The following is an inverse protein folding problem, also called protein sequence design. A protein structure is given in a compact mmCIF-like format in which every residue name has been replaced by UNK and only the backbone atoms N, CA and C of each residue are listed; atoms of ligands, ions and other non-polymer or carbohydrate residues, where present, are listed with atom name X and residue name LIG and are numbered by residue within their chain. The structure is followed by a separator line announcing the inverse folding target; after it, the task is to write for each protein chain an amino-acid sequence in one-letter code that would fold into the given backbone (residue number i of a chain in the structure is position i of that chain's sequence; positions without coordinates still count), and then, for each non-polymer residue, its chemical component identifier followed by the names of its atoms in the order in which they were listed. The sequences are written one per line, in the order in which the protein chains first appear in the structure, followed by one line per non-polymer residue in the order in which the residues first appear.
data_IF_676683079146
#
_entry.id   IF_676683079146
#
_cell.length_a   1.000
_cell.length_b   1.000
_cell.length_c   1.000
_cell.angle_alpha   90.00
_cell.angle_beta   90.00
_cell.angle_gamma   90.00
#
_symmetry.space_group_name_H-M   'P 1'
#
loop_
_entity.id
_entity.type
_entity.pdbx_description
1 polymer ?
#
# COMPACT_ATOMS: atom_id res chain seq x y z
N UNK A 1 6.21 -4.96 33.81
CA UNK A 1 6.20 -4.39 32.29
C UNK A 1 7.41 -3.14 31.97
N UNK A 2 8.24 -3.99 31.25
CA UNK A 2 9.26 -3.20 30.73
C UNK A 2 8.88 -1.99 30.36
N UNK A 3 9.23 -0.61 30.44
CA UNK A 3 8.34 0.19 29.20
C UNK A 3 9.64 0.24 27.81
N UNK A 4 8.58 0.02 26.93
CA UNK A 4 8.59 0.21 26.04
C UNK A 4 9.69 1.65 25.34
N UNK A 5 10.38 1.88 24.82
CA UNK A 5 11.32 2.79 24.41
C UNK A 5 10.74 3.04 23.04
N UNK A 6 10.04 4.18 22.43
CA UNK A 6 9.86 4.47 21.09
C UNK A 6 11.30 5.05 20.66
N UNK A 7 12.32 4.77 19.79
CA UNK A 7 13.42 5.62 19.09
C UNK A 7 13.20 6.35 17.89
N UNK A 8 12.58 5.14 16.96
CA UNK A 8 11.84 6.17 15.61
C UNK A 8 10.30 6.88 15.91
N UNK A 9 9.88 7.57 15.60
CA UNK A 9 8.18 7.94 15.34
C UNK A 9 7.95 8.63 14.03
N UNK A 10 8.05 7.78 12.96
CA UNK A 10 7.18 8.41 11.58
C UNK A 10 5.84 8.69 11.45
N UNK A 11 4.96 8.82 12.40
CA UNK A 11 3.16 8.95 12.53
C UNK A 11 3.39 10.43 12.07
N UNK A 12 3.92 11.33 12.02
CA UNK A 12 4.43 12.88 11.60
C UNK A 12 4.38 12.94 9.94
N UNK A 13 4.92 11.56 9.39
CA UNK A 13 4.91 12.34 8.17
C UNK A 13 3.66 10.91 7.40
N UNK A 14 2.94 11.17 7.81
CA UNK A 14 1.44 10.33 7.77
C UNK A 14 0.15 10.83 7.87
N UNK A 15 -0.18 10.79 6.83
CA UNK A 15 -1.81 11.75 6.64
C UNK A 15 -2.79 10.55 7.92
N UNK A 16 -3.84 10.97 7.35
CA UNK A 16 -5.01 10.20 8.05
C UNK A 16 -5.15 8.81 7.66
N UNK A 17 -5.62 8.04 8.79
CA UNK A 17 -5.74 6.53 8.44
C UNK A 17 -7.03 6.27 7.16
N UNK A 18 -6.63 5.70 6.18
CA UNK A 18 -7.84 4.99 4.96
C UNK A 18 -8.60 3.74 5.50
N UNK A 19 -9.34 3.02 4.69
CA UNK A 19 -10.36 1.82 4.88
C UNK A 19 -10.25 1.68 3.90
N UNK A 20 -9.81 0.78 3.19
CA UNK A 20 -9.89 -0.20 2.52
C UNK A 20 -10.89 -1.07 2.28
N UNK A 21 -12.07 -1.40 3.18
CA UNK A 21 -12.90 -2.24 2.72
C UNK A 21 -12.76 -3.11 2.74
N UNK A 22 -13.88 -4.26 1.87
CA UNK A 22 -13.48 -5.97 1.75
C UNK A 22 -12.67 -5.73 0.55
N UNK A 23 -11.80 -4.96 -0.20
CA UNK A 23 -11.14 -5.58 -1.35
C UNK A 23 -10.00 -5.79 -0.64
N UNK A 24 -9.26 -6.66 -1.56
CA UNK A 24 -8.00 -7.42 -1.05
C UNK A 24 -7.02 -6.62 -1.53
N UNK A 25 -7.18 -5.14 -0.92
CA UNK A 25 -5.94 -4.30 -1.75
C UNK A 25 -5.28 -3.51 -0.67
N UNK A 26 -4.58 -4.41 0.33
CA UNK A 26 -3.98 -3.99 1.91
C UNK A 26 -2.91 -3.61 1.66
N UNK A 27 -2.20 -4.44 0.77
CA UNK A 27 -0.81 -3.83 -0.09
C UNK A 27 -0.83 -2.86 -0.74
N UNK A 28 -1.84 -2.27 -1.58
CA UNK A 28 -1.96 -1.40 -2.01
C UNK A 28 -1.84 -0.03 -1.43
N UNK A 29 -3.06 -0.15 -0.30
CA UNK A 29 -2.80 1.18 0.44
C UNK A 29 -1.40 1.02 1.42
N UNK A 30 -1.09 0.03 1.88
CA UNK A 30 -0.09 0.06 2.97
C UNK A 30 1.70 0.91 1.86
N UNK A 31 1.56 0.35 0.63
CA UNK A 31 2.23 0.85 -0.57
C UNK A 31 2.71 2.55 -0.52
N UNK A 32 0.80 2.60 -0.85
CA UNK A 32 0.77 4.23 -1.32
C UNK A 32 0.75 5.17 -0.27
N UNK A 33 0.70 5.10 1.09
CA UNK A 33 0.90 5.48 2.25
C UNK A 33 2.45 5.68 2.85
N UNK A 34 3.33 4.27 2.97
CA UNK A 34 4.67 4.99 2.66
C UNK A 34 5.04 5.29 1.76
N UNK A 35 4.21 5.46 0.46
CA UNK A 35 5.30 6.34 -0.54
C UNK A 35 5.34 7.74 -0.41
N UNK A 36 3.32 8.19 0.22
CA UNK A 36 3.12 9.49 -0.30
C UNK A 36 3.93 10.18 1.09
N UNK A 37 4.37 9.15 2.28
CA UNK A 37 5.09 9.59 3.41
C UNK A 37 6.30 10.03 3.38
N UNK A 38 6.84 10.21 2.32
CA UNK A 38 7.84 9.47 1.59
C UNK A 38 8.50 11.21 0.81
N UNK A 39 7.25 11.83 0.79
CA UNK A 39 7.52 13.23 -0.24
C UNK A 39 7.36 14.39 0.75
N UNK A 40 7.54 15.74 0.34
CA UNK A 40 7.26 16.64 0.35
C UNK A 40 5.53 17.00 1.06
N UNK A 41 5.39 17.35 1.80
CA UNK A 41 4.06 17.63 2.33
C UNK A 41 3.11 16.48 2.03
N UNK A 42 2.44 16.05 3.10
CA UNK A 42 1.86 14.33 2.69
C UNK A 42 0.44 14.93 1.86
N UNK A 43 0.29 14.26 0.36
CA UNK A 43 -0.84 14.31 0.34
C UNK A 43 -1.17 12.87 -0.57
N UNK A 44 -2.63 11.94 -0.46
CA UNK A 44 -2.56 10.63 -0.91
C UNK A 44 -2.61 10.41 -2.27
N UNK A 45 -1.72 9.16 -2.59
CA UNK A 45 -1.16 8.90 -3.62
C UNK A 45 -2.44 7.88 -4.03
N UNK A 46 -3.04 7.17 -5.13
CA UNK A 46 -3.63 6.31 -5.88
C UNK A 46 -3.95 5.14 -5.61
N UNK A 47 -4.34 4.36 -4.70
CA UNK A 47 -4.00 3.20 -4.27
C UNK A 47 -4.98 2.10 -5.39
N UNK A 48 -6.22 2.78 -5.92
CA UNK A 48 -6.49 2.19 -7.52
C UNK A 48 -5.49 2.00 -8.65
N UNK A 49 -4.45 2.71 -8.46
CA UNK A 49 -3.47 3.15 -9.94
C UNK A 49 -2.72 2.11 -9.55
N UNK A 50 -1.69 1.83 -8.06
CA UNK A 50 -1.27 1.47 -7.88
C UNK A 50 -1.62 -0.59 -7.49
N UNK A 51 -2.44 -0.41 -7.59
CA UNK A 51 -3.27 -1.39 -7.10
C UNK A 51 -3.23 -2.00 -8.81
N UNK A 52 -3.85 -1.42 -9.24
CA UNK A 52 -4.36 -1.88 -11.14
C UNK A 52 -2.68 -2.30 -11.66
N UNK A 53 -1.81 -1.86 -11.79
CA UNK A 53 -0.54 -1.66 -12.08
C UNK A 53 0.33 -2.72 -11.43
N UNK A 54 -0.12 -3.16 -10.54
CA UNK A 54 0.32 -4.45 -9.74
C UNK A 54 -0.20 -5.67 -10.22
N UNK A 55 -1.75 -5.65 -10.45
CA UNK A 55 -2.39 -6.68 -10.50
C UNK A 55 -2.14 -7.46 -12.26
N UNK A 56 -1.93 -6.06 -13.14
CA UNK A 56 -1.64 -6.13 -14.16
C UNK A 56 -0.34 -6.66 -14.76
N UNK A 57 0.58 -6.04 -14.27
CA UNK A 57 2.21 -7.20 -14.26
C UNK A 57 1.72 -8.12 -13.64
N UNK A 58 1.13 -8.53 -12.66
CA UNK A 58 0.94 -10.27 -12.67
C UNK A 58 0.16 -10.97 -13.08
N UNK A 59 -0.55 -10.46 -14.20
CA UNK A 59 -1.96 -10.58 -14.97
C UNK A 59 -3.01 -11.56 -13.65
N UNK A 60 -2.64 -11.01 -12.79
CA UNK A 60 -3.80 -11.38 -12.03
C UNK A 60 -5.32 -10.48 -11.71
N UNK A 61 -6.61 -11.23 -11.33
CA UNK A 61 -7.82 -10.25 -11.32
C UNK A 61 -7.76 -9.46 -10.00
N UNK A 62 -8.96 -8.55 -10.59
CA UNK A 62 -8.58 -7.38 -9.55
C UNK A 62 -9.42 -8.07 -7.98
N UNK A 63 -10.08 -9.25 -7.91
CA UNK A 63 -10.62 -9.86 -6.69
C UNK A 63 -9.54 -10.45 -5.85
N UNK A 64 -8.23 -10.54 -6.38
CA UNK A 64 -7.11 -11.29 -5.86
C UNK A 64 -6.45 -10.38 -5.24
N UNK A 65 -5.08 -10.72 -4.15
CA UNK A 65 -4.33 -9.66 -3.18
C UNK A 65 -3.68 -9.49 -4.26
N UNK A 66 -2.58 -8.95 -4.42
CA UNK A 66 -0.98 -8.42 -5.44
C UNK A 66 -0.22 -9.14 -4.46
N UNK A 67 0.85 -9.35 -5.61
CA UNK A 67 1.74 -9.84 -5.43
C UNK A 67 3.25 -8.91 -4.46
N UNK A 68 4.00 -8.99 -3.67
CA UNK A 68 5.04 -7.84 -3.59
C UNK A 68 5.90 -7.57 -4.50
N UNK A 69 6.59 -8.29 -5.23
CA UNK A 69 7.23 -8.17 -6.50
C UNK A 69 6.62 -7.20 -7.40
N UNK A 70 5.42 -7.69 -8.00
CA UNK A 70 4.98 -6.86 -8.60
C UNK A 70 4.18 -4.94 -8.45
N UNK A 71 3.84 -4.93 -7.06
CA UNK A 71 3.64 -3.91 -6.36
C UNK A 71 4.82 -3.43 -6.66
N UNK A 72 6.04 -3.88 -5.99
CA UNK A 72 7.21 -2.95 -5.92
C UNK A 72 7.63 -3.07 -7.19
N UNK A 73 7.15 -3.72 -8.11
CA UNK A 73 7.82 -2.92 -9.81
C UNK A 73 6.64 -2.02 -10.45
N UNK A 74 5.58 -1.96 -9.94
CA UNK A 74 4.48 -0.97 -10.20
C UNK A 74 4.88 0.47 -9.77
N UNK A 75 5.46 0.45 -8.67
CA UNK A 75 6.05 1.88 -7.57
C UNK A 75 7.50 2.32 -8.56
N UNK A 76 8.26 1.17 -8.88
CA UNK A 76 9.52 1.87 -9.77
C UNK A 76 8.91 2.07 -11.49
N UNK A 77 8.32 1.47 -11.80
CA UNK A 77 7.79 1.72 -13.13
C UNK A 77 7.10 2.26 -13.57
N UNK A 78 5.66 2.15 -13.17
CA UNK A 78 4.79 2.89 -13.18
C UNK A 78 4.63 4.13 -12.58
N UNK A 79 4.89 4.30 -11.18
CA UNK A 79 4.42 5.37 -9.97
C UNK A 79 3.14 5.14 -9.84
N UNK A 80 2.84 6.61 -8.87
CA UNK A 80 1.55 6.67 -8.76
C UNK A 80 0.79 8.18 -8.65
N UNK A 81 0.02 8.41 -9.19
CA UNK A 81 -0.69 9.76 -9.76
C UNK A 81 -1.53 10.42 -7.82
N UNK A 82 -1.42 11.31 -7.99
CA UNK A 82 -2.70 11.56 -6.69
C UNK A 82 -3.79 10.47 -6.61
N UNK A 83 -4.52 10.79 -5.32
CA UNK A 83 -5.41 10.19 -4.75
C UNK A 83 -7.03 10.66 -5.73
N UNK A 84 -6.81 12.06 -6.07
CA UNK A 84 -8.12 12.61 -7.18
C UNK A 84 -7.61 12.07 -8.57
N UNK A 85 -6.72 11.82 -9.38
CA UNK A 85 -6.37 10.96 -10.66
C UNK A 85 -6.88 9.72 -10.46
N UNK A 86 -7.26 9.16 -9.93
CA UNK A 86 -8.08 8.03 -10.11
C UNK A 86 -8.35 6.92 -8.55
N UNK A 87 -9.37 7.95 -7.73
CA UNK A 87 -9.76 7.52 -6.75
C UNK A 87 -10.54 6.25 -6.42
N UNK A 88 -10.07 5.86 -4.67
CA UNK A 88 -10.19 4.33 -4.81
C UNK A 88 -11.62 3.98 -5.04
N UNK A 89 -11.70 2.70 -5.74
CA UNK A 89 -13.43 2.17 -5.58
C UNK A 89 -13.66 1.09 -4.39
N UNK A 90 -14.64 1.77 -4.20
CA UNK A 90 -15.09 1.27 -2.81
C UNK A 90 -15.55 -0.55 -3.38
N UNK A 91 -15.69 -0.59 -4.78
CA UNK A 91 -16.53 -2.28 -4.78
C UNK A 91 -15.55 -2.59 -5.94
N UNK A 92 -15.30 -4.05 -6.05
CA UNK A 92 -14.41 -4.79 -7.04
C UNK A 92 -14.68 -4.14 -8.25
N UNK A 93 -14.04 -4.37 -9.30
CA UNK A 93 -14.56 -4.22 -10.69
C UNK A 93 -14.94 -6.00 -10.99
N UNK A 94 -16.39 -5.53 -11.73
CA UNK A 94 -16.75 -7.16 -12.22
C UNK A 94 -16.20 -7.57 -13.42
N UNK A 95 -14.95 -7.02 -14.33
CA UNK A 95 -14.31 -7.52 -15.06
C UNK A 95 -13.02 -6.81 -15.34
N UNK A 96 -11.90 -7.97 -15.46
CA UNK A 96 -10.70 -6.72 -16.00
C UNK A 96 -10.25 -5.67 -17.10
N UNK A 97 -11.27 -6.08 -17.69
CA UNK A 97 -11.88 -5.07 -19.35
C UNK A 97 -12.61 -3.46 -18.99
N UNK A 98 -13.00 -3.87 -17.97
CA UNK A 98 -13.65 -2.51 -17.59
C UNK A 98 -12.93 -1.45 -16.65
N UNK A 99 -11.65 -2.35 -16.04
CA UNK A 99 -11.02 -1.82 -14.75
C UNK A 99 -9.82 -1.16 -15.85
N UNK A 100 -10.03 0.03 -15.70
CA UNK A 100 -8.55 0.55 -16.51
C UNK A 100 -8.97 2.36 -15.82
N UNK A 101 -7.46 2.96 -15.71
CA UNK A 101 -7.03 3.83 -14.96
C UNK A 101 -7.50 5.14 -16.47
N UNK A 102 -8.51 6.03 -15.48
CA UNK A 102 -8.81 7.26 -16.97
C UNK A 102 -7.58 7.62 -17.66
N UNK A 103 -8.33 8.21 -18.81
CA UNK A 103 -7.07 8.98 -19.82
C UNK A 103 -6.53 9.62 -19.34
N UNK A 104 -6.22 10.98 -18.10
CA UNK A 104 -5.97 11.87 -17.48
C UNK A 104 -5.87 11.32 -16.24
N UNK A 105 -4.69 10.81 -15.90
CA UNK A 105 -4.20 10.72 -13.95
C UNK A 105 -3.61 11.53 -13.06
N UNK A 106 -3.18 13.00 -14.25
CA UNK A 106 -2.35 13.73 -13.57
C UNK A 106 -0.70 13.18 -13.41
N UNK A 107 -0.06 14.09 -12.40
CA UNK A 107 1.05 13.79 -12.61
C UNK A 107 1.36 12.20 -11.63
N UNK A 108 2.34 11.92 -12.48
CA UNK A 108 3.16 10.54 -11.96
C UNK A 108 4.04 10.59 -10.80
N UNK A 109 4.23 9.94 -9.96
CA UNK A 109 4.91 10.22 -8.97
C UNK A 109 6.07 8.93 -8.67
N UNK A 110 7.40 8.28 -9.51
CA UNK A 110 8.02 6.87 -8.82
C UNK A 110 8.68 6.92 -7.87
N UNK A 111 8.44 5.86 -7.56
CA UNK A 111 9.61 5.33 -6.28
C UNK A 111 10.97 4.41 -6.52
N UNK A 112 12.01 4.60 -7.46
CA UNK A 112 12.98 3.83 -7.25
C UNK A 112 13.61 2.87 -6.39
N UNK A 113 13.95 3.23 -5.10
CA UNK A 113 14.39 2.73 -3.83
C UNK A 113 12.77 1.87 -3.07
N UNK A 114 12.16 1.17 -3.98
CA UNK A 114 11.10 0.38 -3.26
C UNK A 114 11.46 -0.99 -3.55
N UNK A 115 12.18 -1.68 -2.37
CA UNK A 115 13.28 -2.97 -2.47
C UNK A 115 12.47 -4.15 -0.88
N UNK A 116 12.25 -5.31 -1.20
CA UNK A 116 12.11 -5.99 -0.24
C UNK A 116 13.37 -6.40 0.64
N UNK A 117 13.30 -6.84 1.59
CA UNK A 117 14.37 -7.37 2.19
C UNK A 117 14.08 -8.15 3.67
N UNK A 118 14.87 -9.13 4.27
CA UNK A 118 14.33 -9.95 5.35
C UNK A 118 15.10 -9.93 6.28
N UNK A 119 16.27 -9.19 6.27
CA UNK A 119 17.08 -8.48 7.15
C UNK A 119 16.70 -7.26 8.38
N UNK A 120 16.32 -7.76 9.76
CA UNK A 120 15.84 -6.68 11.13
C UNK A 120 16.74 -5.37 10.58
N UNK A 121 18.42 -5.71 10.67
CA UNK A 121 19.14 -4.65 10.84
C UNK A 121 18.86 -3.86 9.77
N UNK A 122 18.77 -4.17 8.36
CA UNK A 122 18.04 -3.09 7.30
C UNK A 122 16.97 -2.63 7.75
N UNK A 123 15.76 -3.25 8.10
CA UNK A 123 14.73 -2.55 8.26
C UNK A 123 15.02 -1.46 9.45
N UNK A 124 15.90 -1.64 10.60
CA UNK A 124 15.97 -0.38 11.58
C UNK A 124 17.00 0.16 10.72
N UNK A 125 17.84 0.36 9.80
CA UNK A 125 18.67 1.55 9.39
C UNK A 125 18.00 2.36 8.15
N UNK A 126 16.74 1.31 7.70
CA UNK A 126 15.64 2.13 7.28
C UNK A 126 14.65 3.32 7.88
N UNK A 127 14.37 2.60 9.02
CA UNK A 127 13.73 3.73 10.05
C UNK A 127 14.21 4.71 10.48
N UNK A 128 15.34 4.36 11.03
CA UNK A 128 16.42 5.48 11.29
C UNK A 128 16.92 6.61 10.71
N UNK A 129 16.86 6.19 9.26
CA UNK A 129 16.96 7.25 8.57
C UNK A 129 15.66 8.05 7.91
N UNK A 130 14.63 7.87 8.65
CA UNK A 130 13.45 8.71 8.35
C UNK A 130 12.40 7.31 6.94
N UNK A 131 12.97 6.46 7.02
CA UNK A 131 11.88 6.08 5.69
C UNK A 131 11.20 5.05 6.34
N UNK A 132 10.14 4.45 6.09
CA UNK A 132 8.60 3.97 6.19
C UNK A 132 9.25 2.83 5.80
N UNK A 133 8.65 1.68 6.44
CA UNK A 133 8.46 0.02 6.15
C UNK A 133 7.38 -0.25 6.35
N UNK A 134 7.19 -0.59 5.29
CA UNK A 134 6.29 -2.10 4.99
C UNK A 134 6.22 -3.60 5.11
N UNK A 135 5.58 -3.82 6.33
CA UNK A 135 5.79 -5.48 6.80
C UNK A 135 4.87 -6.10 6.34
N UNK A 136 5.09 -7.38 5.78
CA UNK A 136 4.03 -8.64 5.35
C UNK A 136 4.31 -9.63 6.56
N UNK A 137 3.27 -9.70 7.04
CA UNK A 137 2.87 -11.07 7.76
C UNK A 137 2.03 -12.23 7.94
N UNK A 138 2.04 -13.24 8.03
CA UNK A 138 1.42 -14.39 8.15
C UNK A 138 -0.25 -14.00 9.48
N UNK A 139 -0.86 -13.78 9.14
CA UNK A 139 -2.08 -13.95 10.34
C UNK A 139 -2.17 -14.60 10.99
N UNK A 140 -2.46 -15.20 12.29
CA UNK A 140 -2.70 -16.41 12.66
C UNK A 140 -4.10 -16.15 12.96
N UNK A 141 -4.98 -17.35 13.24
CA UNK A 141 -6.55 -17.05 13.54
C UNK A 141 -7.19 -16.43 14.53
N UNK A 142 -6.05 -16.08 15.63
CA UNK A 142 -6.49 -15.35 16.83
C UNK A 142 -6.01 -13.55 16.66
N UNK A 143 -5.59 -13.69 15.45
CA UNK A 143 -5.60 -12.11 14.43
C UNK A 143 -7.01 -11.61 14.21
N UNK A 144 -7.47 -12.27 13.77
CA UNK A 144 -9.29 -12.26 13.57
C UNK A 144 -10.08 -12.08 14.66
N UNK A 145 -11.09 -11.38 15.20
CA UNK A 145 -12.02 -10.78 15.69
C UNK A 145 -12.86 -12.04 15.49
N UNK A 146 -13.21 -13.40 16.45
CA UNK A 146 -14.19 -14.47 16.30
C UNK A 146 -15.36 -12.89 15.77
N UNK A 147 -15.71 -13.51 14.78
CA UNK A 147 -17.24 -13.17 14.29
C UNK A 147 -18.72 -13.38 15.11
N UNK A 148 -18.57 -12.56 15.99
CA UNK A 148 -20.00 -13.34 16.74
C UNK A 148 -20.94 -13.53 15.91
N UNK A 149 -21.61 -14.95 15.77
CA UNK A 149 -22.51 -14.93 15.23
C UNK A 149 -23.58 -15.23 16.35
N UNK A 150 -24.20 -13.92 16.40
CA UNK A 150 -25.66 -14.34 17.01
C UNK A 150 -26.24 -14.82 16.52
N UNK A 151 -26.84 -15.81 17.10
CA UNK A 151 -27.87 -16.57 16.96
C UNK A 151 -29.27 -16.15 17.61
#
# INVERSE_FOLDING_TARGET
MSDITISVDLRASFGPARNQGARPTCLAFAASDAHAGLRDGWAPLSCEYAFFQAQRRAGRAPNTGALLSSMLEALRKDGQPEESGWPYLSATPADAASWAPPHETGKVFGRNGANATHSIYRIIQELDQGRPVILLTMLSRAFYPEVFTSE
#
